data_IF_786527498095
#
_entry.id   IF_786527498095
#
_cell.length_a   1.000
_cell.length_b   1.000
_cell.length_c   1.000
_cell.angle_alpha   90.00
_cell.angle_beta   90.00
_cell.angle_gamma   90.00
#
_symmetry.space_group_name_H-M   'P 1'
#
loop_
_entity.id
_entity.type
_entity.pdbx_description
1 polymer ?
#
# COMPACT_ATOMS: atom_id res chain seq x y z
N UNK A 1 4.70 5.34 12.58
CA UNK A 1 2.97 5.03 12.56
C UNK A 1 3.71 4.78 10.71
N UNK A 2 4.50 5.97 9.80
CA UNK A 2 4.29 5.92 8.49
C UNK A 2 5.01 5.11 7.97
N UNK A 3 6.25 4.58 8.99
CA UNK A 3 7.04 3.16 8.43
C UNK A 3 6.59 1.64 9.15
N UNK A 4 5.69 1.70 9.66
CA UNK A 4 4.87 0.41 9.85
C UNK A 4 4.40 0.01 8.05
N UNK A 5 3.52 1.35 7.78
CA UNK A 5 2.54 1.43 6.13
C UNK A 5 3.57 1.37 5.49
N UNK A 6 4.64 1.45 5.45
CA UNK A 6 5.81 1.32 4.23
C UNK A 6 6.23 0.15 4.15
N UNK A 7 6.41 -0.58 5.44
CA UNK A 7 6.62 -1.92 5.51
C UNK A 7 5.75 -2.61 5.06
N UNK A 8 4.75 -2.96 5.57
CA UNK A 8 3.53 -3.80 5.44
C UNK A 8 2.77 -2.96 3.71
N UNK A 9 2.88 -2.81 3.20
CA UNK A 9 2.46 -2.30 1.58
C UNK A 9 3.54 -3.09 0.87
N UNK A 10 4.95 -3.12 1.48
CA UNK A 10 5.88 -3.52 0.29
C UNK A 10 6.17 -5.48 0.81
N UNK A 11 6.07 -5.74 2.26
CA UNK A 11 5.93 -6.87 2.70
C UNK A 11 5.50 -7.31 3.84
N UNK A 12 4.37 -8.14 3.87
CA UNK A 12 3.80 -8.25 5.33
C UNK A 12 4.09 -10.30 5.39
N UNK A 13 4.08 -10.41 6.51
CA UNK A 13 3.58 -11.79 7.43
C UNK A 13 2.46 -11.92 7.75
N UNK A 14 1.68 -13.20 7.84
CA UNK A 14 0.30 -13.22 7.92
C UNK A 14 0.18 -13.06 9.69
N UNK A 15 1.33 -13.11 10.48
CA UNK A 15 0.82 -12.80 11.68
C UNK A 15 1.55 -11.54 11.97
N UNK A 16 1.73 -10.69 10.82
CA UNK A 16 2.22 -9.24 11.55
C UNK A 16 0.68 -7.91 11.35
N UNK A 17 0.49 -7.46 12.69
CA UNK A 17 -0.35 -6.61 13.13
C UNK A 17 -0.33 -5.76 11.64
N UNK A 18 -1.83 -5.48 11.66
CA UNK A 18 -2.54 -4.34 10.29
C UNK A 18 -2.30 -3.29 10.99
N UNK A 19 -1.14 -2.21 9.95
CA UNK A 19 -1.31 -0.99 10.19
C UNK A 19 -2.14 0.44 9.88
N UNK A 20 -3.17 -0.74 9.06
CA UNK A 20 -4.58 0.22 8.73
C UNK A 20 -5.48 0.55 9.46
N UNK A 21 -5.80 2.11 9.26
CA UNK A 21 -7.57 1.61 9.82
C UNK A 21 -8.32 1.45 8.84
N UNK A 22 -9.71 1.23 9.35
CA UNK A 22 -10.64 0.68 8.54
C UNK A 22 -11.31 1.88 7.60
N UNK A 23 -11.16 1.47 6.65
CA UNK A 23 -11.89 2.75 5.82
C UNK A 23 -13.33 3.35 6.28
N UNK A 24 -13.86 3.17 6.87
CA UNK A 24 -15.51 3.21 6.63
C UNK A 24 -15.27 3.85 8.54
N UNK A 25 -14.72 3.46 9.25
CA UNK A 25 -14.96 4.06 10.69
C UNK A 25 -13.49 5.15 10.81
N UNK A 26 -12.86 4.58 10.16
CA UNK A 26 -11.11 5.43 10.27
C UNK A 26 -10.54 4.85 11.60
N UNK A 27 -11.11 4.09 12.48
CA UNK A 27 -10.10 3.08 14.03
C UNK A 27 -9.12 1.91 12.96
N UNK A 28 -8.16 1.95 13.95
CA UNK A 28 -7.41 1.03 14.01
C UNK A 28 -7.63 -0.51 14.61
N UNK A 29 -8.82 -0.65 13.61
CA UNK A 29 -9.74 -2.13 14.04
C UNK A 29 -9.98 -3.24 13.02
N UNK A 30 -8.70 -3.12 12.25
CA UNK A 30 -8.73 -4.20 11.30
C UNK A 30 -8.01 -5.48 11.37
N UNK A 31 -8.50 -6.59 11.27
CA UNK A 31 -7.79 -7.99 11.83
C UNK A 31 -7.72 -8.82 10.75
N UNK A 32 -7.26 -10.11 10.34
CA UNK A 32 -7.06 -10.85 9.57
C UNK A 32 -8.73 -11.87 10.01
N UNK A 33 -9.37 -12.23 8.55
CA UNK A 33 -10.63 -13.02 8.60
C UNK A 33 -9.76 -14.33 7.85
N UNK A 34 -9.40 -15.07 9.01
CA UNK A 34 -8.69 -16.80 9.06
C UNK A 34 -9.30 -17.56 8.17
N UNK A 35 -10.93 -17.90 8.07
CA UNK A 35 -11.93 -18.40 7.27
C UNK A 35 -11.87 -17.84 5.83
N UNK A 36 -11.01 -16.96 5.45
CA UNK A 36 -11.11 -16.21 4.20
C UNK A 36 -10.03 -16.09 3.77
N UNK A 37 -8.65 -16.73 4.09
CA UNK A 37 -7.45 -16.39 4.08
C UNK A 37 -6.89 -17.54 2.54
N UNK A 38 -7.04 -16.94 1.43
CA UNK A 38 -6.85 -18.40 0.38
C UNK A 38 -5.06 -17.73 -0.03
N UNK A 39 -4.29 -18.53 -0.39
CA UNK A 39 -3.26 -19.04 -0.84
C UNK A 39 -2.94 -19.70 -1.98
N UNK A 40 -2.35 -19.81 -3.02
CA UNK A 40 -2.34 -20.84 -3.98
C UNK A 40 -0.54 -20.95 -4.63
N UNK A 41 0.19 -21.56 -4.60
CA UNK A 41 1.32 -21.69 -5.37
C UNK A 41 1.39 -21.80 -7.57
N UNK A 42 1.86 -21.02 -7.94
CA UNK A 42 1.95 -20.54 -9.09
C UNK A 42 1.73 -21.64 -9.85
N UNK A 43 1.53 -22.37 -11.17
CA UNK A 43 1.66 -23.03 -12.15
C UNK A 43 3.05 -23.09 -12.19
N UNK A 44 3.69 -21.97 -12.81
CA UNK A 44 5.35 -21.64 -13.30
C UNK A 44 6.05 -22.11 -11.48
N UNK A 45 5.81 -21.78 -10.73
CA UNK A 45 6.45 -22.20 -9.63
C UNK A 45 6.50 -23.64 -9.41
N UNK A 46 4.90 -24.59 -9.38
CA UNK A 46 4.89 -25.85 -9.51
C UNK A 46 5.87 -26.41 -10.42
N UNK A 47 6.07 -25.82 -11.57
CA UNK A 47 6.85 -26.78 -12.57
C UNK A 47 8.13 -26.20 -12.51
N UNK A 48 8.67 -25.08 -11.98
CA UNK A 48 10.09 -24.95 -12.19
C UNK A 48 10.55 -25.80 -10.92
N UNK A 49 10.00 -25.93 -10.03
CA UNK A 49 10.08 -27.10 -8.47
C UNK A 49 10.46 -28.06 -8.79
N UNK A 50 9.23 -28.94 -10.09
CA UNK A 50 9.70 -30.48 -10.41
C UNK A 50 10.91 -30.29 -11.79
N UNK A 51 11.19 -29.60 -11.98
CA UNK A 51 12.14 -29.64 -13.43
C UNK A 51 13.82 -29.51 -13.13
N UNK A 52 13.66 -28.32 -11.84
CA UNK A 52 15.12 -27.56 -11.31
C UNK A 52 15.43 -28.46 -10.35
N UNK A 53 16.48 -29.58 -10.54
CA UNK A 53 17.25 -30.69 -9.24
C UNK A 53 17.72 -29.46 -8.09
N UNK A 54 17.93 -28.29 -8.60
CA UNK A 54 18.39 -27.10 -7.74
C UNK A 54 17.43 -25.98 -6.97
N UNK A 55 16.01 -26.57 -7.21
CA UNK A 55 15.37 -25.76 -6.36
C UNK A 55 15.50 -24.94 -5.09
N UNK A 56 15.56 -23.86 -4.70
CA UNK A 56 15.40 -23.05 -3.47
C UNK A 56 13.70 -22.80 -3.01
N UNK A 57 13.65 -22.72 -2.20
CA UNK A 57 12.37 -22.80 -1.46
C UNK A 57 12.30 -20.96 -1.26
N UNK A 58 12.88 -20.63 -1.86
CA UNK A 58 12.78 -18.78 -1.75
C UNK A 58 12.05 -18.40 -3.00
N UNK A 59 12.75 -19.73 -4.15
CA UNK A 59 11.83 -19.28 -5.86
C UNK A 59 10.28 -19.80 -5.56
N UNK A 60 9.84 -20.24 -4.54
CA UNK A 60 8.20 -20.28 -4.66
C UNK A 60 7.79 -19.10 -4.58
N UNK A 61 6.83 -19.37 -5.47
CA UNK A 61 5.82 -17.83 -5.58
C UNK A 61 3.88 -18.13 -5.76
N UNK A 62 3.69 -17.79 -4.72
CA UNK A 62 1.98 -17.56 -4.89
C UNK A 62 1.37 -16.36 -5.51
N UNK A 63 0.11 -16.71 -5.33
CA UNK A 63 -1.13 -15.80 -5.30
C UNK A 63 -1.67 -15.90 -3.99
N UNK A 64 -2.17 -14.81 -3.26
CA UNK A 64 -2.91 -15.24 -2.17
C UNK A 64 -4.31 -13.93 -2.42
N UNK A 65 -5.59 -14.33 -1.43
CA UNK A 65 -6.68 -13.27 -1.23
C UNK A 65 -7.14 -13.79 0.30
N UNK A 66 -7.54 -12.22 0.85
CA UNK A 66 -7.54 -12.23 1.77
C UNK A 66 -9.00 -11.60 2.18
N UNK A 67 -9.29 -11.46 3.47
CA UNK A 67 -10.54 -10.70 4.03
C UNK A 67 -9.74 -10.13 5.18
N UNK A 68 -10.02 -8.76 5.35
CA UNK A 68 -9.55 -8.05 6.44
C UNK A 68 -11.04 -7.80 7.45
N UNK A 69 -11.60 -8.17 8.53
CA UNK A 69 -12.96 -7.37 9.29
C UNK A 69 -12.15 -6.48 10.29
N UNK A 70 -12.95 -5.54 10.49
CA UNK A 70 -13.00 -4.58 11.23
C UNK A 70 -13.78 -5.06 12.96
N UNK A 71 -13.00 -5.15 14.10
CA UNK A 71 -13.67 -5.54 15.53
C UNK A 71 -14.31 -4.73 15.63
N UNK A 72 -14.72 -3.76 14.89
CA UNK A 72 -15.64 -2.38 15.66
C UNK A 72 -16.96 -3.07 15.83
N UNK A 73 -17.50 -3.25 16.73
CA UNK A 73 -19.13 -3.80 16.83
C UNK A 73 -20.19 -2.71 16.00
N UNK A 74 -20.13 -1.33 15.97
CA UNK A 74 -20.64 -0.89 15.22
C UNK A 74 -20.16 -0.64 13.48
N UNK A 75 -19.36 -0.90 12.95
CA UNK A 75 -18.41 -0.78 11.67
C UNK A 75 -18.92 -2.40 11.17
N UNK A 76 -18.43 -3.90 11.42
CA UNK A 76 -18.04 -4.54 10.82
C UNK A 76 -17.58 -4.75 9.58
N UNK A 77 -16.84 -3.76 9.20
CA UNK A 77 -17.03 -4.09 7.84
C UNK A 77 -15.98 -4.43 7.43
N UNK A 78 -15.45 -4.94 6.16
CA UNK A 78 -14.81 -5.90 4.98
C UNK A 78 -13.71 -5.34 4.17
N UNK A 79 -12.70 -5.84 3.69
CA UNK A 79 -11.57 -5.26 3.15
C UNK A 79 -10.90 -6.57 2.66
N UNK A 80 -11.40 -6.63 1.19
CA UNK A 80 -10.93 -7.45 0.61
C UNK A 80 -9.55 -7.48 0.18
N UNK A 81 -8.48 -7.97 0.05
CA UNK A 81 -7.14 -7.88 -0.44
C UNK A 81 -6.90 -8.94 -1.13
N UNK A 82 -5.75 -8.72 -2.71
CA UNK A 82 -5.36 -9.97 -2.84
C UNK A 82 -3.75 -8.76 -3.34
N UNK A 83 -2.98 -10.12 -3.88
CA UNK A 83 -1.54 -9.91 -4.08
C UNK A 83 -1.06 -10.86 -4.16
N UNK A 84 0.24 -10.70 -4.37
CA UNK A 84 1.69 -12.08 -4.88
C UNK A 84 2.13 -12.58 -3.11
N UNK A 85 2.84 -13.56 -2.93
CA UNK A 85 3.47 -13.46 -2.00
C UNK A 85 4.81 -14.64 -2.38
N UNK A 86 6.07 -14.75 -1.83
CA UNK A 86 7.06 -15.38 -1.89
C UNK A 86 7.62 -16.22 -0.30
N UNK A 87 8.70 -16.90 -0.48
CA UNK A 87 9.28 -17.43 0.73
C UNK A 87 10.36 -16.64 0.69
N UNK A 88 10.71 -16.33 2.15
CA UNK A 88 12.03 -15.18 2.76
C UNK A 88 13.21 -16.25 3.26
N UNK A 89 14.17 -16.47 3.32
CA UNK A 89 15.45 -17.14 4.60
C UNK A 89 15.61 -15.51 5.22
N UNK A 90 15.17 -16.23 6.43
CA UNK A 90 15.60 -15.27 7.71
C UNK A 90 16.26 -16.25 8.51
N UNK A 91 17.51 -15.37 9.31
CA UNK A 91 17.96 -15.79 9.76
C UNK A 91 18.06 -15.73 11.84
N UNK A 92 17.83 -17.16 12.14
CA UNK A 92 17.28 -16.96 13.52
C UNK A 92 18.51 -16.78 14.37
N UNK A 93 19.84 -17.48 14.42
CA UNK A 93 20.58 -17.50 15.21
C UNK A 93 22.27 -17.48 14.90
N UNK A 94 23.12 -17.02 15.18
CA UNK A 94 24.44 -16.51 14.65
C UNK A 94 25.40 -17.19 16.06
N UNK A 95 26.62 -17.86 15.27
CA UNK A 95 27.54 -18.31 16.36
C UNK A 95 28.69 -17.39 16.04
N UNK A 96 29.76 -17.06 16.78
CA UNK A 96 31.00 -16.46 16.76
C UNK A 96 31.66 -17.62 16.27
N UNK A 97 32.31 -17.40 15.14
CA UNK A 97 33.58 -17.96 14.62
C UNK A 97 34.78 -16.83 14.80
N UNK A 98 36.36 -17.54 13.97
CA UNK A 98 37.19 -16.61 14.29
C UNK A 98 37.32 -15.56 12.49
N UNK A 99 36.32 -16.04 12.09
CA UNK A 99 35.72 -15.04 10.71
C UNK A 99 34.60 -13.34 11.39
N UNK A 100 33.90 -13.83 12.64
CA UNK A 100 32.82 -13.27 12.85
C UNK A 100 31.53 -14.11 13.07
N UNK A 101 31.11 -12.80 13.34
CA UNK A 101 29.24 -14.13 13.28
C UNK A 101 29.39 -14.68 12.02
N UNK A 102 28.50 -15.65 12.15
CA UNK A 102 28.57 -16.57 11.31
C UNK A 102 27.02 -17.43 11.42
N UNK A 103 25.79 -17.19 10.32
CA UNK A 103 24.36 -17.78 10.97
C UNK A 103 24.66 -19.01 10.93
N UNK A 104 23.68 -19.52 11.72
CA UNK A 104 23.80 -21.10 12.29
C UNK A 104 22.69 -21.58 12.16
N UNK A 105 21.21 -20.99 11.98
CA UNK A 105 19.97 -21.40 11.92
C UNK A 105 19.81 -20.24 10.85
N UNK A 106 18.47 -21.10 10.10
CA UNK A 106 17.90 -20.23 9.22
C UNK A 106 16.23 -20.82 9.33
N UNK A 107 15.35 -20.28 9.10
CA UNK A 107 13.97 -19.94 8.75
C UNK A 107 13.25 -19.92 7.59
N UNK A 108 12.44 -20.50 7.16
CA UNK A 108 12.14 -19.69 5.43
C UNK A 108 10.55 -19.59 6.26
N UNK A 109 10.24 -18.11 5.53
CA UNK A 109 8.97 -17.62 6.18
C UNK A 109 8.26 -17.10 5.19
N UNK A 110 6.67 -17.27 4.87
CA UNK A 110 6.16 -16.84 3.91
C UNK A 110 5.94 -15.54 4.05
N UNK A 111 6.22 -14.63 2.83
CA UNK A 111 5.78 -13.14 3.11
C UNK A 111 5.14 -12.49 1.61
N UNK A 112 4.28 -11.66 1.94
CA UNK A 112 2.95 -11.61 1.34
C UNK A 112 3.12 -10.01 0.82
N UNK A 113 3.04 -9.57 -0.15
CA UNK A 113 3.19 -8.07 -1.35
C UNK A 113 1.68 -7.51 -1.71
N UNK A 114 0.70 -7.42 -0.39
CA UNK A 114 -0.58 -6.57 -1.29
C UNK A 114 -0.34 -5.82 -2.65
N UNK A 115 -1.49 -6.25 -3.32
CA UNK A 115 -1.10 -5.42 -4.74
C UNK A 115 -2.82 -4.78 -4.61
N UNK A 116 -3.74 -4.90 -3.88
CA UNK A 116 -5.27 -4.82 -4.00
C UNK A 116 -6.25 -4.46 -2.88
N UNK A 117 -7.07 -3.44 -2.74
CA UNK A 117 -7.64 -3.86 -1.30
C UNK A 117 -8.96 -3.09 -1.62
N UNK A 118 -10.07 -3.50 -1.83
CA UNK A 118 -11.50 -3.59 -1.82
C UNK A 118 -12.01 -3.51 -0.77
N UNK A 119 -12.81 -2.30 0.13
CA UNK A 119 -12.29 -0.79 -0.69
C UNK A 119 -10.86 -0.37 -0.20
N UNK A 120 -10.49 0.48 -1.15
CA UNK A 120 -9.19 1.32 -0.85
C UNK A 120 -9.48 1.56 0.32
N UNK A 121 -7.55 1.33 0.78
CA UNK A 121 -7.30 1.76 2.47
C UNK A 121 -7.18 3.28 2.38
N UNK A 122 -7.52 3.97 3.49
CA UNK A 122 -7.63 5.12 3.67
C UNK A 122 -5.81 5.10 3.75
N UNK A 123 -5.14 6.04 3.00
CA UNK A 123 -3.29 6.60 2.91
C UNK A 123 -3.58 7.60 4.44
N UNK A 124 -4.30 8.61 4.12
CA UNK A 124 -4.32 9.81 5.32
C UNK A 124 -6.24 10.15 5.06
N UNK A 125 -6.47 10.82 5.63
CA UNK A 125 -7.34 11.29 6.40
C UNK A 125 -8.31 12.36 5.67
N UNK A 126 -8.93 12.54 4.24
CA UNK A 126 -9.61 13.19 4.10
C UNK A 126 -10.12 14.49 4.71
N UNK A 127 -10.07 15.95 4.86
CA UNK A 127 -10.69 16.52 5.81
C UNK A 127 -12.39 16.85 5.04
N UNK A 128 -13.29 16.86 6.02
CA UNK A 128 -14.47 17.06 5.60
C UNK A 128 -15.06 18.34 4.74
N UNK A 129 -14.24 19.25 4.79
CA UNK A 129 -14.32 20.46 3.43
C UNK A 129 -14.21 20.52 2.25
N UNK A 130 -13.23 19.52 2.12
CA UNK A 130 -12.85 19.43 0.52
C UNK A 130 -14.45 19.21 0.04
N UNK A 131 -14.16 19.84 -1.24
CA UNK A 131 -15.14 19.24 -2.07
C UNK A 131 -15.47 17.54 -2.25
N UNK A 132 -16.62 16.95 -2.98
CA UNK A 132 -16.69 15.92 -2.98
C UNK A 132 -16.15 15.05 -4.66
N UNK A 133 -16.19 16.07 -5.52
CA UNK A 133 -14.96 15.52 -7.00
C UNK A 133 -13.36 15.75 -6.47
N UNK A 134 -13.20 16.32 -5.75
CA UNK A 134 -11.64 16.24 -4.84
C UNK A 134 -11.56 15.02 -4.06
N UNK A 135 -12.67 14.73 -3.27
CA UNK A 135 -12.48 13.65 -2.30
C UNK A 135 -12.53 12.27 -3.57
N UNK A 136 -13.46 12.32 -4.41
CA UNK A 136 -13.43 11.08 -5.27
C UNK A 136 -11.87 10.87 -6.20
N UNK A 137 -11.34 11.95 -6.29
CA UNK A 137 -10.31 11.88 -7.21
C UNK A 137 -9.00 11.15 -6.22
N UNK A 138 -8.59 11.84 -5.24
CA UNK A 138 -8.44 11.29 -3.74
C UNK A 138 -8.23 9.99 -3.33
N UNK A 139 -9.80 9.64 -3.05
CA UNK A 139 -9.87 7.88 -2.88
C UNK A 139 -9.65 7.03 -4.20
N UNK A 140 -9.61 7.30 -5.77
CA UNK A 140 -9.09 6.65 -6.59
C UNK A 140 -7.86 6.83 -6.59
N UNK A 141 -7.18 7.61 -6.30
CA UNK A 141 -5.58 7.63 -5.67
C UNK A 141 -5.23 6.42 -4.75
N UNK A 142 -5.87 6.65 -4.27
CA UNK A 142 -5.75 5.75 -2.88
C UNK A 142 -5.71 4.19 -3.41
N UNK A 143 -6.74 4.14 -4.39
CA UNK A 143 -7.30 2.52 -5.05
C UNK A 143 -5.48 2.13 -5.89
N UNK A 144 -5.64 3.25 -6.61
CA UNK A 144 -4.04 3.07 -7.52
C UNK A 144 -3.02 2.60 -6.81
N UNK A 145 -2.88 3.41 -5.50
CA UNK A 145 -1.33 3.43 -5.13
C UNK A 145 -0.41 2.51 -5.17
N UNK A 146 -0.78 0.86 -4.87
CA UNK A 146 -0.24 -0.45 -4.97
C UNK A 146 0.34 -1.03 -6.05
N UNK A 147 -1.06 -0.51 -7.32
CA UNK A 147 -1.17 -1.72 -8.67
C UNK A 147 -0.21 -0.73 -9.57
N UNK A 148 -0.61 1.08 -9.43
CA UNK A 148 0.16 1.87 -10.09
C UNK A 148 -0.01 2.93 -9.78
N UNK A 149 1.15 2.85 -8.94
CA UNK A 149 1.79 4.45 -7.85
C UNK A 149 2.28 5.71 -9.05
N UNK A 150 2.36 5.37 -10.18
CA UNK A 150 2.52 6.87 -11.09
C UNK A 150 0.97 7.29 -11.73
N UNK A 151 0.09 6.26 -11.72
CA UNK A 151 -1.30 6.76 -12.06
C UNK A 151 -1.86 7.05 -10.66
N UNK A 152 -1.39 7.22 -9.45
CA UNK A 152 -2.15 7.51 -8.47
C UNK A 152 -1.61 8.86 -8.03
N UNK A 153 -0.29 9.20 -8.51
CA UNK A 153 0.46 10.25 -8.04
C UNK A 153 -0.58 11.17 -9.68
N UNK A 154 -0.79 11.00 -10.43
CA UNK A 154 -1.38 11.69 -11.42
C UNK A 154 -2.60 12.22 -10.88
N UNK A 155 -3.41 11.00 -10.42
CA UNK A 155 -4.87 11.65 -9.55
C UNK A 155 -4.57 12.49 -8.42
N UNK A 156 -3.58 12.79 -8.03
CA UNK A 156 -3.15 13.65 -6.45
C UNK A 156 -3.06 14.96 -7.41
N UNK A 157 -2.18 14.84 -8.45
CA UNK A 157 -1.93 16.23 -8.91
C UNK A 157 -3.32 16.46 -9.66
N UNK A 158 -4.03 15.49 -10.49
CA UNK A 158 -4.89 16.78 -10.93
C UNK A 158 -6.51 17.12 -9.74
N UNK A 159 -6.53 16.34 -8.36
CA UNK A 159 -7.10 16.83 -7.04
C UNK A 159 -6.47 18.24 -6.43
N UNK A 160 -5.25 18.47 -6.45
CA UNK A 160 -4.44 19.37 -6.33
C UNK A 160 -4.51 20.51 -7.49
N UNK A 161 -4.52 20.50 -8.38
CA UNK A 161 -4.54 21.64 -9.95
C UNK A 161 -6.35 22.13 -10.03
N UNK A 162 -7.04 21.23 -9.12
CA UNK A 162 -8.76 21.41 -9.17
C UNK A 162 -8.51 22.38 -7.79
N UNK A 163 -8.01 22.10 -6.96
CA UNK A 163 -8.11 22.61 -5.50
C UNK A 163 -7.39 24.03 -5.48
N UNK A 164 -6.62 23.97 -6.14
CA UNK A 164 -5.72 25.48 -6.49
C UNK A 164 -6.93 26.44 -7.49
N UNK A 165 -7.69 26.09 -8.24
CA UNK A 165 -8.42 26.38 -9.29
C UNK A 165 -9.44 27.09 -7.94
N UNK A 166 -10.28 26.11 -7.47
CA UNK A 166 -11.12 26.63 -6.56
C UNK A 166 -10.32 28.10 -5.45
N UNK A 167 -9.09 28.25 -5.37
CA UNK A 167 -8.61 28.83 -4.81
C UNK A 167 -8.26 30.27 -5.30
N UNK A 168 -8.77 30.27 -6.20
CA UNK A 168 -8.34 31.16 -7.54
C UNK A 168 -6.95 31.56 -8.30
N UNK A 169 -6.13 30.34 -8.35
CA UNK A 169 -5.09 30.13 -8.65
C UNK A 169 -5.34 29.57 -9.96
N UNK A 170 -4.97 29.98 -10.99
CA UNK A 170 -5.64 29.36 -12.52
C UNK A 170 -4.31 28.90 -12.93
N UNK A 171 -4.45 27.60 -13.81
CA UNK A 171 -3.90 26.87 -14.77
C UNK A 171 -3.32 27.90 -15.86
N UNK A 172 -3.95 29.38 -15.85
CA UNK A 172 -3.36 29.64 -17.10
C UNK A 172 -3.23 31.29 -16.83
N UNK A 173 -2.09 32.13 -17.25
CA UNK A 173 -1.98 33.60 -17.14
C UNK A 173 -3.11 34.42 -17.84
N UNK A 174 -2.68 35.43 -17.64
CA UNK A 174 -3.51 36.32 -18.45
C UNK A 174 -3.57 36.47 -19.84
N UNK A 175 -2.27 36.29 -20.53
CA UNK A 175 -1.69 35.72 -21.84
C UNK A 175 -2.54 34.79 -22.13
N UNK A 176 -3.01 33.56 -21.58
CA UNK A 176 -3.37 32.16 -21.59
C UNK A 176 -2.40 31.41 -21.88
N UNK A 177 -1.20 31.48 -21.41
CA UNK A 177 -0.18 30.26 -21.21
C UNK A 177 -0.06 29.94 -19.98
N UNK A 178 -0.30 28.17 -20.46
CA UNK A 178 0.01 27.31 -19.29
C UNK A 178 0.80 27.60 -18.13
N UNK A 179 0.39 27.48 -16.78
CA UNK A 179 1.59 27.82 -15.05
C UNK A 179 1.33 26.58 -14.90
N UNK A 180 2.75 26.22 -14.80
CA UNK A 180 3.21 24.76 -14.16
C UNK A 180 2.53 24.53 -12.65
N UNK A 181 2.03 23.67 -12.25
CA UNK A 181 1.89 23.31 -11.00
C UNK A 181 2.63 23.36 -9.59
N UNK A 182 3.93 23.57 -9.77
CA UNK A 182 4.47 23.89 -9.23
C UNK A 182 4.41 25.60 -8.79
N UNK A 183 4.92 26.09 -10.08
CA UNK A 183 4.54 27.77 -10.21
C UNK A 183 3.50 28.02 -9.42
N UNK A 184 2.23 27.29 -9.92
CA UNK A 184 0.79 27.56 -8.86
C UNK A 184 1.60 27.44 -7.56
N UNK A 185 1.63 26.12 -6.98
CA UNK A 185 1.74 26.22 -5.74
C UNK A 185 2.71 27.26 -4.87
N UNK A 186 3.72 27.41 -5.80
CA UNK A 186 4.48 28.97 -4.80
C UNK A 186 4.00 29.82 -4.89
N UNK A 187 3.28 30.00 -5.70
CA UNK A 187 1.91 31.70 -5.88
C UNK A 187 1.52 31.65 -4.11
N UNK A 188 1.23 30.16 -3.76
CA UNK A 188 0.38 30.34 -2.81
C UNK A 188 1.06 31.20 -1.11
N UNK A 189 2.49 30.52 -1.15
CA UNK A 189 2.91 30.79 -0.17
C UNK A 189 3.18 32.95 -0.33
N UNK A 190 3.24 33.09 -1.73
CA UNK A 190 3.24 34.55 -1.93
C UNK A 190 2.01 35.31 -1.40
N UNK A 191 0.86 34.59 -1.04
CA UNK A 191 -0.16 35.49 -1.17
C UNK A 191 -1.36 35.31 -0.14
N UNK A 192 -1.08 33.81 0.71
CA UNK A 192 -1.45 33.38 1.91
C UNK A 192 -0.72 33.62 2.88
N UNK A 193 -0.51 34.08 3.96
CA UNK A 193 0.14 33.82 5.14
C UNK A 193 -1.34 33.22 6.06
N UNK A 194 -0.22 31.98 6.26
CA UNK A 194 -1.35 30.91 6.96
C UNK A 194 -1.24 31.72 8.51
#
# INVERSE_FOLDING_TARGET
MIEAYKKFIKKFNKEDDIPFSCPTCARQTLVWDDECWHQYQTALSKKEQKECDEFEPEWTRYIFSGVLKCVHHKCGDKVIVCGEGTIEENYTDYILTEEGYCPCEREFIDVFTPRYFQPALNLFKVPDKVPSEIKDIIYESFALTLSSPSSAVNKLRIAIEILLTEFGIQGKDRKGAFVSLDQRIKSIEQNHIL
#
